data_IF_695259240774
#
_entry.id   IF_695259240774
#
_cell.length_a   1.000
_cell.length_b   1.000
_cell.length_c   1.000
_cell.angle_alpha   90.00
_cell.angle_beta   90.00
_cell.angle_gamma   90.00
#
_symmetry.space_group_name_H-M   'P 1'
#
loop_
_entity.id
_entity.type
_entity.pdbx_description
1 polymer ?
#
# COMPACT_ATOMS: atom_id res chain seq x y z
N UNK A 1 -62.54 -6.49 3.72
CA UNK A 1 -61.47 -7.90 3.66
C UNK A 1 -61.28 -7.81 5.32
N UNK A 2 -61.08 -9.07 6.02
CA UNK A 2 -60.97 -9.02 7.54
C UNK A 2 -59.38 -8.65 7.92
N UNK A 3 -59.70 -8.44 9.10
CA UNK A 3 -58.02 -7.76 9.51
C UNK A 3 -57.23 -8.82 9.37
N UNK A 4 -57.53 -10.11 9.54
CA UNK A 4 -56.12 -11.29 9.56
C UNK A 4 -55.78 -11.35 7.96
N UNK A 5 -56.66 -10.76 7.14
CA UNK A 5 -55.86 -10.77 5.18
C UNK A 5 -55.10 -9.90 5.58
N UNK A 6 -55.04 -8.26 6.09
CA UNK A 6 -53.78 -7.34 6.01
C UNK A 6 -53.13 -7.57 6.21
N UNK A 7 -52.96 -8.56 7.79
CA UNK A 7 -51.87 -9.26 8.33
C UNK A 7 -50.78 -9.86 7.42
N UNK A 8 -51.28 -10.86 6.86
CA UNK A 8 -50.42 -11.56 5.65
C UNK A 8 -50.09 -10.84 4.56
N UNK A 9 -50.62 -9.95 4.01
CA UNK A 9 -50.11 -9.38 3.20
C UNK A 9 -49.02 -8.58 3.41
N UNK A 10 -48.92 -8.07 5.05
CA UNK A 10 -48.34 -7.38 5.35
C UNK A 10 -46.72 -8.01 5.76
N UNK A 11 -47.01 -9.55 5.98
CA UNK A 11 -46.06 -10.42 6.37
C UNK A 11 -45.30 -11.41 5.70
N UNK A 12 -45.92 -11.25 4.21
CA UNK A 12 -45.46 -11.54 3.00
C UNK A 12 -44.59 -10.17 2.17
N UNK A 13 -45.41 -9.29 2.58
CA UNK A 13 -44.19 -7.64 2.28
C UNK A 13 -42.90 -7.46 2.65
N UNK A 14 -43.23 -8.07 3.52
CA UNK A 14 -41.93 -8.00 4.91
C UNK A 14 -40.91 -8.83 4.33
N UNK A 15 -41.38 -9.84 4.42
CA UNK A 15 -40.25 -11.36 3.48
C UNK A 15 -39.55 -10.90 2.31
N UNK A 16 -40.29 -10.04 1.58
CA UNK A 16 -39.70 -9.64 0.26
C UNK A 16 -38.93 -8.60 0.32
N UNK A 17 -39.28 -7.71 1.30
CA UNK A 17 -38.41 -6.66 1.36
C UNK A 17 -37.10 -7.26 2.08
N UNK A 18 -36.92 -7.69 3.13
CA UNK A 18 -36.46 -8.75 4.14
C UNK A 18 -35.15 -9.23 3.05
N UNK A 19 -35.71 -10.73 2.15
CA UNK A 19 -34.73 -11.20 1.18
C UNK A 19 -33.96 -10.05 0.35
N UNK A 20 -34.80 -8.84 -0.48
CA UNK A 20 -34.15 -7.83 -1.46
C UNK A 20 -33.36 -7.08 -0.75
N UNK A 21 -33.34 -6.34 0.76
CA UNK A 21 -32.73 -6.15 1.27
C UNK A 21 -31.14 -6.61 1.80
N UNK A 22 -31.20 -8.07 1.98
CA UNK A 22 -30.32 -8.93 2.41
C UNK A 22 -29.68 -9.55 0.83
N UNK A 23 -29.77 -9.38 -0.27
CA UNK A 23 -29.08 -9.27 -1.67
C UNK A 23 -28.42 -8.05 -1.46
N UNK A 24 -28.91 -7.42 -1.60
CA UNK A 24 -28.16 -5.77 -1.76
C UNK A 24 -27.18 -5.68 -0.70
N UNK A 25 -27.53 -5.86 0.49
CA UNK A 25 -26.41 -6.14 1.44
C UNK A 25 -25.10 -7.14 1.66
N UNK A 26 -25.56 -8.10 0.74
CA UNK A 26 -24.15 -9.09 0.18
C UNK A 26 -23.49 -8.52 -0.56
N UNK A 27 -24.22 -7.83 -1.68
CA UNK A 27 -23.51 -6.83 -2.93
C UNK A 27 -22.58 -6.13 -1.90
N UNK A 28 -22.84 -5.26 -1.47
CA UNK A 28 -22.08 -4.30 -0.71
C UNK A 28 -21.26 -4.53 -0.02
N UNK A 29 -21.62 -5.33 0.87
CA UNK A 29 -20.43 -6.76 1.47
C UNK A 29 -19.05 -6.83 0.65
N UNK A 30 -19.25 -7.76 -0.60
CA UNK A 30 -18.32 -8.00 -1.16
C UNK A 30 -17.82 -7.00 -2.01
N UNK A 31 -18.40 -5.82 -2.59
CA UNK A 31 -17.80 -4.68 -3.09
C UNK A 31 -16.93 -3.98 -1.87
N UNK A 32 -16.90 -4.20 -0.84
CA UNK A 32 -16.31 -3.85 0.26
C UNK A 32 -15.06 -4.05 0.76
N UNK A 33 -15.11 -5.41 0.21
CA UNK A 33 -14.43 -6.81 0.77
C UNK A 33 -13.17 -6.42 -0.68
N UNK A 34 -13.69 -6.09 -1.61
CA UNK A 34 -13.10 -5.92 -3.11
C UNK A 34 -12.23 -4.32 -3.02
N UNK A 35 -12.94 -3.68 -2.28
CA UNK A 35 -11.93 -2.39 -2.40
C UNK A 35 -11.06 -2.33 -1.48
N UNK A 36 -11.29 -3.38 -0.70
CA UNK A 36 -10.03 -3.78 1.06
C UNK A 36 -8.84 -4.25 0.28
N UNK A 37 -9.38 -5.30 -0.29
CA UNK A 37 -8.09 -6.26 -0.96
C UNK A 37 -7.29 -5.40 -2.31
N UNK A 38 -8.09 -4.25 -2.94
CA UNK A 38 -7.79 -3.81 -3.86
C UNK A 38 -6.47 -2.71 -2.94
N UNK A 39 -6.77 -2.32 -1.93
CA UNK A 39 -5.76 -1.22 -1.33
C UNK A 39 -4.64 -1.85 -1.03
N UNK A 40 -5.24 -2.92 -0.09
CA UNK A 40 -3.99 -3.65 0.51
C UNK A 40 -2.79 -4.61 -0.60
N UNK A 41 -3.61 -4.57 -1.60
CA UNK A 41 -2.52 -5.29 -3.07
C UNK A 41 -1.48 -3.01 -3.99
N UNK A 42 -2.63 -2.40 -3.32
CA UNK A 42 -1.47 -1.35 -4.12
C UNK A 42 -0.33 -0.69 -3.35
N UNK A 43 -1.34 -0.66 -1.29
CA UNK A 43 0.08 -0.72 -0.46
C UNK A 43 1.46 -1.53 -0.59
N UNK A 44 1.03 -2.92 -1.35
CA UNK A 44 2.30 -3.87 -0.81
C UNK A 44 2.86 -3.70 -2.24
N UNK A 45 2.35 -3.09 -3.47
CA UNK A 45 3.23 -2.48 -4.82
C UNK A 45 4.15 -1.40 -4.35
N UNK A 46 3.38 -0.11 -3.69
CA UNK A 46 4.18 0.96 -3.12
C UNK A 46 5.74 0.13 -1.90
N UNK A 47 5.45 -0.53 -1.20
CA UNK A 47 6.04 -1.23 -0.19
C UNK A 47 7.39 -1.97 -1.06
N UNK A 48 7.10 -2.62 -2.00
CA UNK A 48 7.86 -3.39 -2.91
C UNK A 48 8.57 -2.08 -3.58
N UNK A 49 8.17 -0.94 -4.23
CA UNK A 49 8.79 -0.25 -5.24
C UNK A 49 9.45 0.37 -3.96
N UNK A 50 9.56 0.70 -3.13
CA UNK A 50 10.10 1.52 -1.95
C UNK A 50 11.44 0.46 -1.44
N UNK A 51 10.77 -0.92 -1.20
CA UNK A 51 12.70 -1.58 -0.85
C UNK A 51 13.42 -1.58 -2.15
N UNK A 52 13.05 -1.45 -3.61
CA UNK A 52 13.46 -1.61 -4.70
C UNK A 52 14.59 -0.39 -4.58
N UNK A 53 14.23 1.01 -4.77
CA UNK A 53 14.42 1.96 -4.30
C UNK A 53 15.67 2.03 -3.21
N UNK A 54 15.01 1.89 -1.98
CA UNK A 54 16.41 1.49 -1.28
C UNK A 54 17.66 0.76 -0.90
N UNK A 55 16.85 -0.35 -2.09
CA UNK A 55 18.40 -1.05 -2.12
C UNK A 55 19.04 -0.82 -3.15
N UNK A 56 18.77 0.29 -3.85
CA UNK A 56 19.57 0.62 -5.65
C UNK A 56 20.32 2.10 -4.80
N UNK A 57 19.96 2.49 -3.79
CA UNK A 57 20.39 3.61 -3.10
C UNK A 57 21.41 3.03 -1.55
N UNK A 58 21.37 2.01 -1.29
CA UNK A 58 22.33 1.46 -0.80
C UNK A 58 23.56 0.81 -1.58
N UNK A 59 23.39 0.61 -2.76
CA UNK A 59 24.42 -0.10 -3.72
C UNK A 59 24.93 1.24 -3.99
N UNK A 60 24.48 2.58 -4.66
CA UNK A 60 24.69 3.38 -5.14
C UNK A 60 26.05 4.09 -3.92
N UNK A 61 25.66 4.04 -2.33
CA UNK A 61 26.10 4.44 -1.70
C UNK A 61 27.40 3.58 -1.01
N UNK A 62 27.53 2.41 -1.43
CA UNK A 62 28.06 1.28 -1.10
C UNK A 62 29.48 1.77 -1.53
N UNK A 63 30.75 1.64 -0.55
CA UNK A 63 31.65 1.87 -0.72
C UNK A 63 32.87 1.80 -2.14
N UNK A 64 32.58 0.66 -2.63
CA UNK A 64 32.80 0.00 -3.36
C UNK A 64 32.25 0.95 -4.83
N UNK A 65 31.46 1.01 -5.00
CA UNK A 65 30.52 1.89 -5.64
C UNK A 65 31.21 3.50 -6.10
N UNK A 66 31.51 4.07 -4.94
CA UNK A 66 31.80 5.21 -4.69
C UNK A 66 33.25 4.97 -5.35
N UNK A 67 34.16 4.20 -4.75
CA UNK A 67 35.34 4.05 -4.86
C UNK A 67 35.34 4.25 -6.21
N UNK A 68 35.04 3.25 -7.27
CA UNK A 68 35.10 3.12 -8.73
C UNK A 68 34.67 4.63 -9.69
N UNK A 69 33.59 5.51 -8.93
CA UNK A 69 33.26 6.61 -9.64
C UNK A 69 34.30 7.84 -8.99
N UNK A 70 34.91 7.45 -7.89
CA UNK A 70 36.11 8.35 -7.63
C UNK A 70 37.33 8.34 -8.68
N UNK A 71 37.40 6.93 -8.72
CA UNK A 71 38.81 6.73 -9.75
C UNK A 71 38.13 7.10 -10.97
N UNK A 72 36.73 7.08 -11.58
CA UNK A 72 36.56 7.52 -13.06
C UNK A 72 36.96 8.91 -12.78
N UNK A 73 36.48 9.73 -11.41
CA UNK A 73 36.54 11.37 -11.60
C UNK A 73 38.02 11.66 -11.55
N UNK A 74 39.32 10.93 -11.24
CA UNK A 74 40.62 11.15 -11.30
C UNK A 74 40.67 11.61 -9.44
N UNK A 75 39.65 11.49 -9.00
CA UNK A 75 39.85 11.22 -7.41
C UNK A 75 40.22 10.84 -6.46
N UNK A 76 41.39 11.25 -5.76
CA UNK A 76 42.03 9.98 -4.80
C UNK A 76 42.12 10.47 -3.39
N UNK A 77 42.14 9.86 -2.42
CA UNK A 77 42.41 9.70 -0.68
C UNK A 77 43.59 11.01 -1.08
N UNK A 78 42.95 12.23 0.11
CA UNK A 78 43.97 13.00 0.08
C UNK A 78 44.83 12.69 1.12
N UNK A 79 46.28 13.12 1.07
CA UNK A 79 47.38 12.62 2.09
C UNK A 79 47.31 13.48 2.65
N UNK A 80 48.58 12.85 4.02
CA UNK A 80 48.51 13.11 5.57
C UNK A 80 48.93 14.73 5.59
N UNK A 81 48.99 15.39 4.24
CA UNK A 81 49.18 16.81 4.30
C UNK A 81 48.18 17.84 3.58
N UNK A 82 47.08 17.09 3.24
CA UNK A 82 45.94 18.02 2.23
C UNK A 82 45.57 18.24 2.73
N UNK A 83 44.67 17.47 4.08
CA UNK A 83 43.73 17.96 5.18
C UNK A 83 44.07 18.88 6.44
N UNK A 84 42.93 19.67 6.37
CA UNK A 84 43.74 20.46 7.69
C UNK A 84 42.73 19.90 8.42
N UNK A 85 43.36 19.48 10.08
CA UNK A 85 42.82 19.05 10.86
C UNK A 85 42.64 20.37 11.96
N UNK A 86 41.43 21.14 12.14
CA UNK A 86 40.94 21.41 12.98
C UNK A 86 41.24 21.42 14.43
N UNK A 87 42.49 21.51 14.81
CA UNK A 87 43.57 21.50 16.35
C UNK A 87 41.90 21.88 17.42
N UNK A 88 41.38 20.60 18.02
CA UNK A 88 40.35 20.58 19.26
C UNK A 88 41.13 21.44 20.46
#
# INVERSE_FOLDING_TARGET
MKKESWFLIILIFSGLLLGFFKIWLSISIADLAYQSSKLEKKVLVAQEKQAKLLAEKEYLLSPLRLKEEAEKLGLRPPQEKEVRVLAK
#
